data_IF_349491265143
#
_entry.id   IF_349491265143
#
_cell.length_a   1.000
_cell.length_b   1.000
_cell.length_c   1.000
_cell.angle_alpha   90.00
_cell.angle_beta   90.00
_cell.angle_gamma   90.00
#
_symmetry.space_group_name_H-M   'P 1'
#
loop_
_entity.id
_entity.type
_entity.pdbx_description
1 polymer ?
#
# COMPACT_ATOMS: atom_id res chain seq x y z
N UNK A 1 -44.03 -46.72 -84.09
CA UNK A 1 -42.46 -46.56 -83.32
C UNK A 1 -41.95 -45.72 -83.26
N UNK A 2 -42.63 -44.45 -82.86
CA UNK A 2 -42.11 -43.03 -82.27
C UNK A 2 -41.88 -43.21 -80.71
N UNK A 3 -42.38 -43.78 -79.89
CA UNK A 3 -42.49 -44.13 -78.36
C UNK A 3 -41.42 -44.57 -77.68
N UNK A 4 -41.49 -45.82 -78.27
CA UNK A 4 -40.04 -46.66 -77.62
C UNK A 4 -38.13 -46.08 -77.82
N UNK A 5 -38.31 -45.41 -78.86
CA UNK A 5 -37.35 -44.43 -79.13
C UNK A 5 -36.95 -43.07 -78.34
N UNK A 6 -38.14 -42.53 -77.69
CA UNK A 6 -38.02 -41.67 -76.65
C UNK A 6 -37.97 -42.64 -75.48
N UNK A 7 -38.17 -43.60 -74.93
CA UNK A 7 -38.00 -44.35 -73.68
C UNK A 7 -35.96 -43.99 -73.79
N UNK A 8 -35.73 -45.61 -74.50
CA UNK A 8 -34.56 -45.46 -74.85
C UNK A 8 -33.25 -44.24 -74.79
N UNK A 9 -33.75 -43.11 -75.18
CA UNK A 9 -32.70 -41.72 -74.70
C UNK A 9 -33.19 -40.98 -73.61
N UNK A 10 -34.24 -41.26 -72.71
CA UNK A 10 -34.64 -40.92 -71.71
C UNK A 10 -33.44 -40.88 -70.32
N UNK A 11 -32.89 -39.49 -70.69
CA UNK A 11 -31.85 -39.38 -69.72
C UNK A 11 -32.27 -38.91 -68.03
N UNK A 12 -33.25 -39.16 -67.75
CA UNK A 12 -34.37 -37.73 -67.00
C UNK A 12 -33.75 -38.72 -65.57
N UNK A 13 -33.83 -39.96 -65.70
CA UNK A 13 -33.94 -40.78 -64.44
C UNK A 13 -32.39 -40.92 -63.77
N UNK A 14 -31.71 -40.63 -64.45
CA UNK A 14 -30.02 -41.02 -64.13
C UNK A 14 -29.91 -40.07 -62.55
N UNK A 15 -30.36 -38.66 -62.98
CA UNK A 15 -30.36 -37.98 -61.42
C UNK A 15 -31.20 -38.42 -60.66
N UNK A 16 -32.38 -38.82 -61.02
CA UNK A 16 -32.94 -39.59 -59.55
C UNK A 16 -31.90 -40.57 -58.50
N UNK A 17 -31.25 -41.35 -59.63
CA UNK A 17 -30.16 -42.58 -59.31
C UNK A 17 -29.40 -41.81 -58.16
N UNK A 18 -28.77 -40.84 -58.63
CA UNK A 18 -27.46 -40.53 -58.45
C UNK A 18 -27.60 -39.38 -56.91
N UNK A 19 -29.24 -39.00 -57.10
CA UNK A 19 -29.80 -38.19 -56.19
C UNK A 19 -30.09 -39.23 -54.99
N UNK A 20 -30.64 -40.31 -55.15
CA UNK A 20 -31.14 -41.37 -54.16
C UNK A 20 -29.76 -41.53 -53.33
N UNK A 21 -28.52 -42.03 -54.35
CA UNK A 21 -27.35 -42.74 -53.42
C UNK A 21 -26.85 -41.65 -52.71
N UNK A 22 -26.81 -40.54 -52.94
CA UNK A 22 -26.43 -38.60 -52.29
C UNK A 22 -27.11 -38.57 -51.05
N UNK A 23 -28.61 -38.81 -51.15
CA UNK A 23 -29.05 -38.67 -50.05
C UNK A 23 -29.25 -39.42 -48.41
N UNK A 24 -28.43 -40.27 -49.02
CA UNK A 24 -28.08 -41.39 -47.93
C UNK A 24 -26.93 -40.88 -47.24
N UNK A 25 -25.62 -40.49 -47.25
CA UNK A 25 -24.89 -40.08 -46.70
C UNK A 25 -25.22 -38.48 -46.47
N UNK A 26 -25.58 -38.01 -47.00
CA UNK A 26 -26.29 -36.42 -46.53
C UNK A 26 -27.12 -36.34 -45.15
N UNK A 27 -28.37 -37.14 -44.87
CA UNK A 27 -29.05 -37.50 -44.00
C UNK A 27 -28.02 -38.36 -42.59
N UNK A 28 -27.35 -38.85 -43.05
CA UNK A 28 -26.49 -39.14 -42.04
C UNK A 28 -25.55 -38.68 -41.34
N UNK A 29 -24.80 -37.58 -42.21
CA UNK A 29 -24.10 -36.42 -42.09
C UNK A 29 -25.18 -35.48 -40.90
N UNK A 30 -26.02 -35.02 -41.61
CA UNK A 30 -27.28 -34.29 -40.91
C UNK A 30 -27.53 -34.40 -39.75
N UNK A 31 -28.11 -35.98 -39.46
CA UNK A 31 -28.22 -36.76 -37.55
C UNK A 31 -27.15 -36.47 -37.04
N UNK A 32 -25.95 -36.61 -37.69
CA UNK A 32 -24.39 -36.50 -36.85
C UNK A 32 -24.38 -35.40 -36.56
N UNK A 33 -24.61 -33.89 -37.15
CA UNK A 33 -24.52 -32.91 -37.11
C UNK A 33 -25.58 -32.19 -35.69
N UNK A 34 -26.80 -32.86 -36.14
CA UNK A 34 -27.70 -33.08 -34.83
C UNK A 34 -27.06 -33.66 -33.58
N UNK A 35 -26.90 -34.48 -33.60
CA UNK A 35 -26.56 -35.16 -32.85
C UNK A 35 -24.79 -34.53 -32.04
N UNK A 36 -23.57 -34.20 -32.77
CA UNK A 36 -22.61 -32.80 -32.44
C UNK A 36 -23.22 -31.69 -32.04
N UNK A 37 -24.45 -31.41 -32.14
CA UNK A 37 -24.91 -29.68 -31.45
C UNK A 37 -25.31 -30.23 -30.05
N UNK A 38 -26.11 -31.45 -30.25
CA UNK A 38 -26.55 -31.70 -28.41
C UNK A 38 -25.39 -32.00 -27.76
N UNK A 39 -24.73 -32.73 -28.16
CA UNK A 39 -23.24 -32.46 -27.39
C UNK A 39 -22.46 -31.26 -26.71
N UNK A 40 -22.48 -30.80 -28.07
CA UNK A 40 -21.57 -29.33 -27.74
C UNK A 40 -22.56 -28.56 -27.12
N UNK A 41 -24.26 -28.25 -27.03
CA UNK A 41 -24.97 -28.16 -25.56
C UNK A 41 -24.89 -28.23 -24.74
N UNK A 42 -24.69 -29.66 -24.76
CA UNK A 42 -24.83 -30.59 -23.07
C UNK A 42 -23.34 -30.25 -22.47
N UNK A 43 -22.33 -30.05 -22.98
CA UNK A 43 -20.87 -29.28 -22.49
C UNK A 43 -20.85 -28.06 -22.50
N UNK A 44 -21.39 -27.15 -22.83
CA UNK A 44 -21.60 -25.85 -22.52
C UNK A 44 -22.49 -25.55 -21.43
N UNK A 45 -24.10 -26.33 -21.23
CA UNK A 45 -24.60 -26.47 -20.51
C UNK A 45 -23.62 -26.91 -18.81
N UNK A 46 -23.24 -27.57 -18.89
CA UNK A 46 -22.49 -28.61 -18.20
C UNK A 46 -21.48 -27.85 -17.75
N UNK A 47 -19.93 -27.14 -18.37
CA UNK A 47 -19.21 -26.37 -18.13
C UNK A 47 -20.06 -25.18 -16.98
N UNK A 48 -20.95 -24.56 -17.42
CA UNK A 48 -21.13 -23.01 -16.87
C UNK A 48 -21.82 -23.50 -15.46
N UNK A 49 -23.00 -24.66 -15.19
CA UNK A 49 -23.35 -25.17 -14.11
C UNK A 49 -22.00 -25.62 -13.38
N UNK A 50 -20.36 -26.14 -14.19
CA UNK A 50 -19.64 -26.64 -12.97
C UNK A 50 -18.71 -25.07 -12.49
N UNK A 51 -18.91 -23.99 -13.49
CA UNK A 51 -18.46 -22.63 -12.66
C UNK A 51 -19.08 -22.03 -12.27
N UNK A 52 -20.45 -21.88 -12.20
CA UNK A 52 -21.09 -21.60 -11.28
C UNK A 52 -20.90 -22.62 -9.64
N UNK A 53 -20.87 -23.76 -9.76
CA UNK A 53 -20.70 -24.30 -8.89
C UNK A 53 -19.86 -23.82 -7.74
N UNK A 54 -18.37 -24.18 -8.51
CA UNK A 54 -17.15 -23.71 -8.20
C UNK A 54 -17.09 -22.35 -7.94
N UNK A 55 -17.38 -21.41 -8.01
CA UNK A 55 -17.43 -19.86 -7.60
C UNK A 55 -18.38 -19.64 -6.45
N UNK A 56 -19.62 -20.67 -6.50
CA UNK A 56 -20.25 -20.19 -4.99
C UNK A 56 -19.59 -21.09 -3.89
N UNK A 57 -18.76 -22.36 -4.20
CA UNK A 57 -17.99 -22.87 -3.17
C UNK A 57 -16.70 -22.25 -2.80
N UNK A 58 -16.06 -21.50 -3.72
CA UNK A 58 -14.87 -20.56 -3.72
C UNK A 58 -15.10 -19.30 -2.85
N UNK A 59 -16.21 -18.94 -2.89
CA UNK A 59 -16.95 -17.70 -2.25
C UNK A 59 -16.66 -17.91 -0.92
N UNK A 60 -17.41 -19.04 0.04
CA UNK A 60 -17.12 -19.71 1.31
C UNK A 60 -16.12 -19.64 2.12
N UNK A 61 -15.08 -19.84 0.72
CA UNK A 61 -13.57 -19.91 1.45
C UNK A 61 -13.38 -21.31 2.17
N UNK A 62 -12.28 -21.28 3.16
CA UNK A 62 -12.20 -22.00 3.64
C UNK A 62 -12.53 -22.07 5.05
N UNK A 63 -13.50 -21.36 5.59
CA UNK A 63 -14.60 -21.44 6.56
C UNK A 63 -15.76 -22.67 6.54
N UNK A 64 -16.29 -22.98 5.08
CA UNK A 64 -17.25 -24.29 4.97
C UNK A 64 -16.33 -25.65 4.69
N UNK A 65 -16.63 -26.56 5.44
CA UNK A 65 -16.35 -28.02 5.59
C UNK A 65 -16.54 -28.50 4.21
N UNK A 66 -16.10 -29.43 3.99
CA UNK A 66 -16.29 -30.70 2.86
C UNK A 66 -17.28 -31.09 2.58
N UNK A 67 -17.96 -31.92 3.17
CA UNK A 67 -19.51 -31.85 3.49
C UNK A 67 -20.42 -30.60 3.10
N UNK A 68 -20.26 -29.79 3.75
CA UNK A 68 -21.37 -28.81 2.59
C UNK A 68 -20.83 -28.43 1.69
N UNK A 69 -19.62 -28.20 1.16
CA UNK A 69 -19.00 -28.26 -0.21
C UNK A 69 -19.88 -29.30 -1.15
N UNK A 70 -19.74 -30.32 -0.92
CA UNK A 70 -20.27 -31.13 -1.76
C UNK A 70 -22.09 -31.02 -1.94
N UNK A 71 -22.80 -31.01 -0.79
CA UNK A 71 -24.03 -30.41 -1.31
C UNK A 71 -24.69 -29.00 -1.57
N UNK A 72 -23.67 -27.79 -1.49
CA UNK A 72 -23.59 -26.93 -2.37
C UNK A 72 -23.58 -27.17 -3.86
N UNK A 73 -22.19 -27.86 -4.35
CA UNK A 73 -21.83 -28.31 -5.38
C UNK A 73 -23.05 -29.07 -6.03
N UNK A 74 -23.88 -30.41 -5.57
CA UNK A 74 -24.66 -30.82 -6.01
C UNK A 74 -26.00 -29.96 -6.19
N UNK A 75 -26.16 -28.77 -5.44
CA UNK A 75 -27.13 -27.97 -5.36
C UNK A 75 -27.59 -27.48 -6.44
N UNK A 76 -26.18 -26.57 -6.48
CA UNK A 76 -25.52 -25.47 -8.06
C UNK A 76 -25.47 -26.09 -9.27
N UNK A 77 -24.92 -27.40 -9.26
CA UNK A 77 -25.05 -28.16 -10.68
C UNK A 77 -26.62 -28.75 -10.74
N UNK A 78 -27.41 -29.04 -9.79
CA UNK A 78 -28.71 -29.30 -10.60
C UNK A 78 -29.70 -28.38 -10.25
N UNK A 79 -29.58 -27.20 -9.92
CA UNK A 79 -30.26 -26.08 -10.85
C UNK A 79 -30.01 -25.35 -11.78
N UNK A 80 -28.81 -25.78 -12.45
CA UNK A 80 -27.89 -24.76 -13.25
C UNK A 80 -28.02 -25.76 -14.51
N UNK A 81 -27.65 -27.39 -14.46
CA UNK A 81 -28.57 -28.50 -15.28
C UNK A 81 -29.04 -28.90 -15.67
N UNK A 82 -29.64 -29.08 -16.63
CA UNK A 82 -31.07 -30.16 -16.77
C UNK A 82 -30.84 -31.37 -17.53
N UNK A 83 -30.52 -32.29 -16.58
CA UNK A 83 -29.83 -33.79 -16.69
C UNK A 83 -29.48 -34.19 -15.75
N UNK A 84 -29.16 -35.88 -15.93
CA UNK A 84 -28.84 -36.55 -14.97
C UNK A 84 -27.14 -36.80 -15.05
N UNK A 85 -26.31 -36.54 -13.76
CA UNK A 85 -25.06 -36.38 -14.07
C UNK A 85 -24.96 -37.85 -13.15
N UNK A 86 -23.60 -38.20 -14.07
CA UNK A 86 -22.82 -39.64 -13.45
C UNK A 86 -21.52 -39.06 -12.88
N UNK A 87 -21.87 -38.46 -11.25
CA UNK A 87 -21.25 -38.40 -10.43
C UNK A 87 -20.49 -37.22 -10.24
N UNK A 88 -20.90 -36.62 -9.06
CA UNK A 88 -19.69 -35.19 -9.27
C UNK A 88 -18.56 -35.30 -8.40
N UNK A 89 -17.49 -35.38 -8.69
CA UNK A 89 -16.46 -34.67 -7.54
C UNK A 89 -15.99 -33.86 -7.00
N UNK A 90 -15.78 -33.29 -6.02
CA UNK A 90 -15.34 -32.18 -5.27
C UNK A 90 -14.24 -31.79 -5.20
N UNK A 91 -12.73 -31.61 -5.07
CA UNK A 91 -11.56 -31.54 -4.83
C UNK A 91 -11.58 -30.09 -4.28
N UNK A 92 -11.00 -29.81 -3.29
CA UNK A 92 -10.82 -28.66 -2.25
C UNK A 92 -9.38 -28.61 -1.73
N UNK A 93 -9.07 -27.57 -2.05
CA UNK A 93 -7.22 -27.33 -1.28
C UNK A 93 -7.81 -26.03 -0.40
N UNK A 94 -7.32 -25.12 0.36
CA UNK A 94 -7.34 -24.05 1.36
C UNK A 94 -7.54 -22.69 0.37
N UNK A 95 -7.58 -22.65 -0.91
CA UNK A 95 -7.18 -21.66 -1.91
C UNK A 95 -8.05 -22.03 -3.37
N UNK A 96 -8.06 -23.18 -3.50
CA UNK A 96 -8.94 -23.54 -5.07
C UNK A 96 -9.69 -25.09 -4.49
N UNK A 97 -10.68 -24.74 -5.33
CA UNK A 97 -11.80 -25.21 -5.40
C UNK A 97 -12.28 -25.81 -6.86
N UNK A 98 -11.82 -27.42 -7.03
CA UNK A 98 -12.09 -27.71 -8.53
C UNK A 98 -13.49 -28.82 -8.09
N UNK A 99 -14.29 -28.55 -8.83
CA UNK A 99 -15.25 -29.48 -9.43
C UNK A 99 -15.22 -30.28 -10.49
N UNK A 100 -15.75 -31.58 -10.46
CA UNK A 100 -15.19 -32.58 -11.99
C UNK A 100 -17.14 -33.24 -12.00
N UNK A 101 -17.50 -32.97 -13.22
CA UNK A 101 -18.58 -33.64 -13.49
C UNK A 101 -18.68 -34.84 -15.16
N UNK A 102 -19.65 -35.72 -14.70
CA UNK A 102 -19.32 -36.20 -16.45
C UNK A 102 -21.08 -36.49 -16.66
N UNK A 103 -21.42 -36.71 -18.07
CA UNK A 103 -22.60 -36.86 -18.32
C UNK A 103 -22.83 -37.15 -19.36
N UNK A 104 -23.86 -38.47 -19.99
CA UNK A 104 -24.25 -39.27 -20.87
C UNK A 104 -25.28 -38.54 -21.71
N UNK A 105 -25.27 -37.85 -22.44
CA UNK A 105 -26.25 -37.62 -23.41
C UNK A 105 -26.80 -38.84 -24.30
N UNK A 106 -28.13 -38.90 -24.42
CA UNK A 106 -29.02 -40.09 -25.66
C UNK A 106 -28.74 -39.23 -27.08
N UNK A 107 -28.28 -39.90 -27.72
CA UNK A 107 -27.96 -39.45 -29.13
C UNK A 107 -28.94 -40.00 -30.21
N UNK A 108 -29.36 -39.28 -30.85
CA UNK A 108 -30.58 -39.71 -31.59
C UNK A 108 -30.16 -40.70 -32.58
N UNK A 109 -29.04 -40.45 -33.50
CA UNK A 109 -28.62 -41.08 -35.43
C UNK A 109 -27.50 -41.88 -35.34
N UNK A 110 -26.49 -41.33 -34.19
CA UNK A 110 -25.15 -41.84 -34.10
C UNK A 110 -25.70 -43.31 -33.59
N UNK A 111 -26.59 -43.88 -33.12
CA UNK A 111 -26.71 -45.43 -33.24
C UNK A 111 -27.55 -46.17 -34.18
N UNK A 112 -27.91 -45.60 -35.21
CA UNK A 112 -27.49 -45.65 -37.01
C UNK A 112 -26.24 -46.24 -36.91
N UNK A 113 -25.06 -46.18 -36.65
CA UNK A 113 -23.68 -46.46 -37.00
C UNK A 113 -22.88 -47.21 -35.40
N UNK A 114 -23.99 -47.60 -34.69
CA UNK A 114 -23.84 -48.71 -33.48
C UNK A 114 -23.14 -47.76 -32.42
N UNK A 115 -22.74 -46.49 -32.53
CA UNK A 115 -22.60 -46.11 -31.01
C UNK A 115 -23.29 -44.97 -30.23
N UNK A 116 -23.85 -45.04 -29.33
CA UNK A 116 -25.34 -44.54 -28.84
C UNK A 116 -24.90 -43.66 -27.82
N UNK A 117 -23.59 -43.31 -27.49
CA UNK A 117 -23.14 -43.03 -26.18
C UNK A 117 -21.90 -41.83 -26.70
N UNK A 118 -22.07 -41.01 -25.99
CA UNK A 118 -20.91 -39.80 -26.08
C UNK A 118 -20.52 -39.43 -24.60
N UNK A 119 -19.73 -39.81 -23.93
CA UNK A 119 -19.34 -39.21 -22.50
C UNK A 119 -18.60 -38.02 -22.65
N UNK A 120 -19.32 -36.74 -21.78
CA UNK A 120 -18.77 -35.57 -22.15
C UNK A 120 -18.48 -35.06 -20.43
N UNK A 121 -16.86 -35.39 -20.39
CA UNK A 121 -16.57 -34.72 -18.97
C UNK A 121 -15.67 -33.64 -18.67
N UNK A 122 -16.51 -32.51 -18.41
CA UNK A 122 -16.08 -31.11 -17.86
C UNK A 122 -15.72 -30.94 -16.19
N UNK A 123 -14.33 -30.40 -16.20
CA UNK A 123 -14.11 -29.64 -14.66
C UNK A 123 -13.90 -27.94 -14.93
N UNK A 124 -13.90 -27.62 -13.72
CA UNK A 124 -13.92 -26.28 -13.38
C UNK A 124 -13.35 -26.36 -12.24
N UNK A 125 -12.24 -25.14 -12.17
CA UNK A 125 -11.36 -24.34 -10.94
C UNK A 125 -11.77 -23.28 -10.63
N UNK A 126 -12.03 -22.85 -9.73
CA UNK A 126 -12.14 -21.55 -8.77
C UNK A 126 -10.93 -21.47 -8.07
N UNK A 127 -10.06 -20.42 -7.86
CA UNK A 127 -9.10 -20.37 -6.82
C UNK A 127 -9.63 -18.58 -5.91
N UNK A 128 -9.16 -19.21 -5.05
CA UNK A 128 -9.32 -17.79 -4.20
C UNK A 128 -8.03 -17.00 -3.51
N UNK A 129 -7.67 -15.92 -4.06
CA UNK A 129 -6.29 -15.17 -3.16
C UNK A 129 -7.34 -14.34 -1.65
N UNK A 130 -6.32 -14.78 -1.18
CA UNK A 130 -6.71 -13.71 0.13
C UNK A 130 -6.01 -12.66 -0.14
N UNK A 131 -6.75 -11.74 -0.40
CA UNK A 131 -6.26 -10.10 -0.19
C UNK A 131 -5.21 -9.95 0.57
N UNK A 132 -4.16 -9.18 0.25
CA UNK A 132 -2.98 -8.45 1.55
C UNK A 132 -3.15 -6.79 1.16
N UNK A 133 -3.86 -6.40 2.38
CA UNK A 133 -3.87 -5.32 2.44
C UNK A 133 -2.65 -4.58 3.55
N UNK A 134 -1.64 -3.51 2.61
CA UNK A 134 -0.95 -2.63 2.86
C UNK A 134 -1.53 -0.86 3.23
N UNK A 135 -1.94 -0.72 4.49
CA UNK A 135 -2.31 0.55 4.76
C UNK A 135 -1.64 1.47 5.56
N UNK A 136 -1.46 2.67 4.91
CA UNK A 136 -0.65 3.95 5.89
C UNK A 136 -2.34 4.53 5.99
N UNK A 137 -1.82 5.24 7.41
CA UNK A 137 -2.70 6.36 8.26
C UNK A 137 -2.60 7.27 8.53
N UNK A 138 -2.15 8.34 7.85
CA UNK A 138 -1.98 9.72 8.09
C UNK A 138 -3.01 10.58 9.15
N UNK A 139 -2.55 10.62 10.02
CA UNK A 139 -3.49 11.14 11.15
C UNK A 139 -3.42 12.37 11.50
N UNK A 140 -4.16 13.74 11.43
CA UNK A 140 -4.03 14.73 12.32
C UNK A 140 -3.94 14.54 13.84
N UNK A 141 -3.61 15.18 14.24
CA UNK A 141 -3.36 15.42 15.73
C UNK A 141 -3.03 16.98 16.22
N UNK A 142 -3.29 17.64 15.08
CA UNK A 142 -3.11 19.28 15.41
C UNK A 142 -3.99 19.97 17.03
N UNK A 143 -3.61 21.01 17.09
CA UNK A 143 -4.60 21.56 18.57
C UNK A 143 -6.13 21.50 17.73
N UNK A 144 -6.22 21.74 16.35
CA UNK A 144 -7.78 21.95 16.66
C UNK A 144 -8.81 20.25 16.36
N UNK A 145 -7.68 19.38 16.68
CA UNK A 145 -8.41 18.33 16.29
C UNK A 145 -8.64 17.73 18.59
N UNK A 146 -8.15 18.70 19.30
CA UNK A 146 -8.42 18.31 20.88
C UNK A 146 -9.40 17.77 21.13
N UNK A 147 -9.77 17.08 21.86
CA UNK A 147 -11.00 16.54 22.43
C UNK A 147 -11.95 15.77 21.69
N UNK A 148 -13.05 16.25 21.42
CA UNK A 148 -14.23 14.67 20.95
C UNK A 148 -13.60 14.67 19.10
N UNK A 149 -12.77 15.37 18.52
CA UNK A 149 -12.58 14.89 17.18
C UNK A 149 -11.04 13.95 17.31
N UNK A 150 -10.42 14.47 17.64
CA UNK A 150 -9.51 13.44 18.67
C UNK A 150 -9.93 11.90 18.91
N UNK A 151 -10.82 12.03 19.57
CA UNK A 151 -11.29 10.91 20.40
C UNK A 151 -12.33 9.78 19.42
N UNK A 152 -13.10 10.52 18.82
CA UNK A 152 -13.65 10.39 17.55
C UNK A 152 -12.56 9.37 16.15
N UNK A 153 -11.64 10.17 16.21
CA UNK A 153 -10.87 9.65 14.95
C UNK A 153 -9.89 8.25 15.63
N UNK A 154 -9.41 8.14 17.06
CA UNK A 154 -8.95 7.07 17.41
C UNK A 154 -10.48 6.30 17.54
N UNK A 155 -11.45 6.05 17.97
CA UNK A 155 -12.28 5.37 17.72
C UNK A 155 -12.77 4.88 16.79
N UNK A 156 -12.69 5.66 15.61
CA UNK A 156 -13.13 5.66 13.84
C UNK A 156 -12.19 4.44 13.21
N UNK A 157 -10.97 4.77 13.56
CA UNK A 157 -9.29 3.67 13.99
C UNK A 157 -9.72 2.48 14.37
N UNK A 158 -9.66 2.11 15.20
CA UNK A 158 -9.90 1.11 16.18
C UNK A 158 -10.92 0.18 15.61
N UNK A 159 -11.90 0.95 15.14
CA UNK A 159 -12.85 0.19 14.22
C UNK A 159 -13.39 -0.51 13.17
N UNK A 160 -12.20 0.47 12.19
CA UNK A 160 -11.53 0.25 11.02
C UNK A 160 -10.84 -1.20 11.57
N UNK A 161 -9.55 -1.18 11.77
CA UNK A 161 -8.86 -1.68 12.22
C UNK A 161 -9.28 -3.94 12.90
N UNK A 162 -10.31 -3.66 13.54
CA UNK A 162 -10.74 -4.39 14.18
C UNK A 162 -11.50 -5.57 13.61
N UNK A 163 -12.65 -4.43 12.28
CA UNK A 163 -13.17 -5.02 11.06
C UNK A 163 -12.37 -5.63 9.91
N UNK A 164 -11.58 -4.96 9.62
CA UNK A 164 -10.48 -5.62 8.92
C UNK A 164 -9.84 -6.75 8.87
N UNK A 165 -9.57 -6.86 10.48
CA UNK A 165 -8.94 -8.03 11.04
C UNK A 165 -9.79 -9.14 11.13
N UNK A 166 -11.22 -9.24 11.47
CA UNK A 166 -12.12 -10.20 11.14
C UNK A 166 -12.48 -10.78 9.90
N UNK A 167 -12.09 -10.06 8.52
CA UNK A 167 -12.15 -10.33 7.31
C UNK A 167 -11.03 -11.03 6.80
N UNK A 168 -9.61 -10.90 7.31
CA UNK A 168 -8.48 -11.31 7.35
C UNK A 168 -8.18 -12.70 7.81
N UNK A 169 -8.18 -13.72 7.53
CA UNK A 169 -7.70 -14.85 8.00
C UNK A 169 -6.58 -15.15 8.46
N UNK A 170 -5.00 -15.13 7.91
CA UNK A 170 -3.99 -14.43 7.80
C UNK A 170 -3.24 -13.26 8.73
N UNK A 171 -3.20 -13.02 9.56
CA UNK A 171 -2.36 -11.78 10.04
C UNK A 171 -1.33 -11.25 9.46
N UNK A 172 -0.95 -11.84 8.58
CA UNK A 172 0.16 -11.21 7.60
C UNK A 172 -0.26 -10.53 6.39
N UNK A 173 -1.46 -10.76 6.19
CA UNK A 173 -1.87 -10.48 5.17
C UNK A 173 -2.88 -8.92 4.83
N UNK A 174 -2.54 -8.74 6.38
CA UNK A 174 -3.15 -7.24 7.05
C UNK A 174 -1.79 -6.26 7.65
N UNK A 175 -1.24 -5.70 6.78
CA UNK A 175 -0.35 -4.24 7.42
C UNK A 175 -0.60 -2.98 7.92
N UNK A 176 -0.46 -2.90 8.73
CA UNK A 176 -1.12 -1.12 9.47
C UNK A 176 0.23 -0.46 9.97
N UNK A 177 0.25 0.69 9.14
CA UNK A 177 1.34 1.52 9.63
C UNK A 177 0.52 2.84 9.50
N UNK A 178 0.95 3.68 10.94
CA UNK A 178 0.36 5.20 11.65
C UNK A 178 1.37 6.09 11.57
N UNK A 179 0.93 7.46 10.77
CA UNK A 179 1.94 8.59 10.68
C UNK A 179 0.99 9.38 11.09
N UNK A 180 1.21 9.34 13.03
CA UNK A 180 0.75 10.57 13.43
C UNK A 180 1.27 12.27 13.06
N UNK A 181 0.76 13.17 12.51
CA UNK A 181 1.33 14.60 12.10
C UNK A 181 0.69 15.78 12.63
N UNK A 182 1.73 16.68 13.04
CA UNK A 182 0.92 17.92 13.61
C UNK A 182 1.80 18.89 12.52
N UNK A 183 2.25 19.71 13.78
CA UNK A 183 3.57 20.60 12.83
C UNK A 183 4.43 19.60 11.34
N UNK A 184 5.07 18.46 12.64
CA UNK A 184 6.04 17.71 11.69
C UNK A 184 5.12 16.27 11.98
N UNK A 185 6.59 15.69 11.17
CA UNK A 185 5.91 14.03 11.30
C UNK A 185 7.21 13.39 12.39
N UNK A 186 7.33 12.44 13.48
CA UNK A 186 8.17 12.16 13.96
C UNK A 186 8.20 10.92 13.44
N UNK A 187 9.71 10.34 12.44
CA UNK A 187 9.78 9.14 12.55
C UNK A 187 11.33 8.49 13.35
N UNK A 188 11.35 9.25 14.58
CA UNK A 188 11.96 8.30 15.80
C UNK A 188 13.39 8.96 16.36
N UNK A 189 13.56 9.25 17.46
CA UNK A 189 14.85 9.93 17.63
C UNK A 189 16.15 8.89 17.50
N UNK A 190 15.78 7.87 17.21
CA UNK A 190 16.88 6.33 17.11
C UNK A 190 17.66 6.00 15.59
N UNK A 191 16.94 7.17 14.88
CA UNK A 191 17.76 7.32 13.38
C UNK A 191 19.03 8.44 13.56
N UNK A 192 18.67 8.60 14.52
CA UNK A 192 20.08 10.26 14.62
C UNK A 192 21.44 9.90 14.89
N UNK A 193 22.42 10.52 14.27
CA UNK A 193 24.16 9.74 13.93
C UNK A 193 24.42 10.14 15.76
N UNK A 194 25.34 9.51 16.14
CA UNK A 194 26.38 9.70 16.56
C UNK A 194 27.42 10.94 16.75
N UNK A 195 28.54 11.28 17.64
CA UNK A 195 28.95 12.75 17.48
C UNK A 195 30.16 12.28 18.20
N UNK A 196 31.36 12.73 17.44
CA UNK A 196 32.98 12.69 18.19
C UNK A 196 33.41 13.64 19.49
N UNK A 197 34.16 13.31 19.84
CA UNK A 197 34.69 14.22 21.04
C UNK A 197 34.78 16.19 20.86
N UNK A 198 34.59 16.62 19.54
CA UNK A 198 34.51 17.59 19.18
C UNK A 198 33.00 18.12 18.51
N UNK A 199 32.11 17.43 19.53
CA UNK A 199 30.67 17.27 18.61
C UNK A 199 30.32 16.83 17.16
N UNK A 200 31.20 16.53 16.05
CA UNK A 200 30.93 16.32 14.73
C UNK A 200 30.59 15.01 14.59
N UNK A 201 29.36 15.32 13.56
CA UNK A 201 28.74 13.68 13.54
C UNK A 201 29.77 12.82 12.67
N UNK A 202 29.48 11.91 13.20
CA UNK A 202 29.97 10.42 12.51
C UNK A 202 29.33 10.11 11.19
N UNK A 203 30.02 10.07 10.13
CA UNK A 203 29.21 9.90 9.17
C UNK A 203 28.78 8.72 8.55
N UNK A 204 29.25 7.72 9.15
CA UNK A 204 28.75 6.07 9.65
C UNK A 204 27.79 6.31 10.45
N UNK A 205 27.22 6.64 10.85
CA UNK A 205 25.59 6.39 11.47
C UNK A 205 24.98 7.82 11.63
N UNK A 206 23.65 6.89 12.20
CA UNK A 206 22.40 7.30 11.51
C UNK A 206 21.82 6.92 10.46
N UNK A 207 20.36 7.38 10.10
CA UNK A 207 19.86 7.10 8.94
C UNK A 207 20.30 7.57 7.38
N UNK A 208 20.70 6.63 6.70
CA UNK A 208 21.18 7.25 5.08
C UNK A 208 20.20 8.40 4.66
N UNK A 209 18.84 8.08 4.83
CA UNK A 209 17.74 8.79 4.50
C UNK A 209 17.22 10.15 5.30
N UNK A 210 18.65 10.66 6.10
CA UNK A 210 18.65 11.62 6.73
C UNK A 210 19.33 12.31 6.48
N UNK A 211 19.47 14.11 6.24
CA UNK A 211 20.13 14.94 5.82
C UNK A 211 21.16 15.19 7.67
N UNK A 212 21.71 14.10 7.38
CA UNK A 212 23.08 14.31 8.94
C UNK A 212 24.30 15.36 8.90
N UNK A 213 24.31 15.76 7.65
CA UNK A 213 26.07 16.66 7.10
C UNK A 213 25.27 17.86 7.06
N UNK A 214 23.81 18.17 7.04
CA UNK A 214 23.30 19.92 6.18
C UNK A 214 23.81 20.08 4.57
N UNK A 215 23.55 18.75 4.33
CA UNK A 215 23.89 19.22 2.36
C UNK A 215 22.30 19.72 2.28
N UNK A 216 21.52 19.37 2.50
CA UNK A 216 19.94 19.83 1.65
C UNK A 216 20.51 21.49 2.16
N UNK A 217 20.52 22.33 1.04
CA UNK A 217 19.81 24.04 1.23
C UNK A 217 18.02 23.79 1.28
N UNK A 218 18.39 24.45 2.69
CA UNK A 218 16.92 25.16 3.29
C UNK A 218 16.64 26.87 3.33
N UNK A 219 16.48 27.50 2.81
CA UNK A 219 16.21 28.73 2.72
C UNK A 219 15.66 29.16 3.59
N UNK A 220 15.12 28.52 5.20
CA UNK A 220 14.45 28.91 6.33
C UNK A 220 15.49 29.48 7.45
N UNK A 221 16.56 29.21 7.16
CA UNK A 221 17.46 29.26 8.61
C UNK A 221 18.61 29.90 8.47
N UNK A 222 18.94 30.75 9.34
CA UNK A 222 20.29 31.64 9.74
C UNK A 222 21.24 30.52 10.00
N UNK A 223 21.25 29.12 9.56
CA UNK A 223 22.39 28.13 9.73
C UNK A 223 22.95 27.89 8.70
N UNK A 224 24.30 28.03 8.51
CA UNK A 224 24.92 27.54 7.25
C UNK A 224 25.29 26.51 7.00
N UNK A 225 25.51 26.50 5.19
CA UNK A 225 25.39 25.30 4.52
C UNK A 225 26.28 24.49 5.40
N UNK A 226 26.19 23.11 5.03
CA UNK A 226 27.38 22.35 5.76
C UNK A 226 27.36 22.14 6.90
N UNK A 227 26.41 23.33 8.12
CA UNK A 227 26.00 22.95 9.39
C UNK A 227 25.11 21.57 9.06
N UNK A 228 25.34 20.73 10.31
CA UNK A 228 24.36 19.70 10.20
C UNK A 228 23.67 20.23 11.75
N UNK A 229 22.50 20.06 11.66
CA UNK A 229 21.47 20.61 12.76
C UNK A 229 21.47 19.51 13.72
N UNK A 230 21.73 18.28 13.67
CA UNK A 230 22.17 17.60 14.66
C UNK A 230 23.94 17.94 15.52
N UNK A 231 24.55 18.46 14.73
CA UNK A 231 25.48 19.13 15.48
C UNK A 231 25.18 20.26 16.29
N UNK A 232 24.28 21.32 15.92
CA UNK A 232 23.43 22.20 16.85
C UNK A 232 23.02 21.28 17.59
N UNK A 233 22.35 20.58 17.66
CA UNK A 233 21.27 20.09 18.93
C UNK A 233 22.78 19.71 19.98
N UNK A 234 23.73 18.79 19.69
CA UNK A 234 24.99 18.57 20.58
C UNK A 234 25.43 19.50 20.98
N UNK A 235 25.75 20.76 20.72
CA UNK A 235 26.02 21.83 20.96
C UNK A 235 24.95 22.59 21.71
N UNK A 236 23.69 22.17 21.94
CA UNK A 236 23.25 22.40 22.96
C UNK A 236 23.18 21.63 24.19
N UNK A 237 23.91 20.25 23.85
CA UNK A 237 23.14 19.09 25.08
C UNK A 237 21.79 18.70 24.84
N UNK A 238 21.13 18.56 23.72
CA UNK A 238 19.90 17.99 23.50
C UNK A 238 19.91 17.37 22.28
N UNK A 239 19.00 16.37 23.00
CA UNK A 239 18.73 15.23 21.60
C UNK A 239 17.63 15.40 21.13
N UNK A 240 17.64 15.33 19.47
CA UNK A 240 16.89 15.50 18.53
C UNK A 240 16.02 14.47 19.01
N UNK A 241 14.52 15.18 18.84
CA UNK A 241 13.42 14.91 19.28
C UNK A 241 12.98 13.34 18.15
N UNK A 242 13.58 13.48 17.12
CA UNK A 242 12.34 12.46 15.81
C UNK A 242 12.03 13.23 14.79
N UNK A 243 11.93 14.69 14.67
CA UNK A 243 10.46 14.91 13.56
C UNK A 243 11.52 15.35 12.48
N UNK A 244 11.12 15.57 11.22
CA UNK A 244 11.60 16.03 10.22
C UNK A 244 10.93 17.08 9.31
N UNK A 245 11.42 17.61 8.94
CA UNK A 245 10.90 18.83 7.67
C UNK A 245 10.17 18.19 6.58
N UNK A 246 8.81 19.14 6.27
CA UNK A 246 8.67 18.38 4.36
C UNK A 246 9.76 18.94 3.58
N UNK A 247 9.67 18.32 2.39
CA UNK A 247 11.21 17.95 1.49
C UNK A 247 10.90 19.45 0.60
N UNK A 248 12.07 20.02 0.21
CA UNK A 248 10.83 20.93 -0.80
C UNK A 248 11.38 20.87 -1.81
N UNK A 249 10.42 20.98 -2.71
CA UNK A 249 10.47 21.19 -4.55
C UNK A 249 11.64 21.45 -5.27
N UNK A 250 12.58 20.87 -6.04
CA UNK A 250 13.42 21.22 -6.92
C UNK A 250 13.38 20.83 -8.06
N UNK A 251 13.98 21.67 -9.26
CA UNK A 251 14.07 21.66 -10.44
C UNK A 251 14.63 20.01 -11.01
N UNK A 252 15.02 18.97 -10.13
CA UNK A 252 15.23 17.59 -9.88
C UNK A 252 13.86 16.52 -9.90
N UNK A 253 13.29 17.30 -8.90
CA UNK A 253 11.86 16.39 -8.55
C UNK A 253 10.91 17.36 -7.33
N UNK A 254 9.48 16.74 -7.60
CA UNK A 254 8.87 17.35 -6.73
C UNK A 254 8.71 16.46 -4.95
N UNK A 255 9.75 16.68 -4.65
CA UNK A 255 9.94 15.70 -3.11
C UNK A 255 8.91 15.97 -2.13
N UNK A 256 8.14 17.39 -2.24
CA UNK A 256 6.99 17.40 -1.10
C UNK A 256 5.67 16.91 -1.10
N UNK A 257 5.23 16.22 -2.63
CA UNK A 257 4.22 15.58 -3.22
C UNK A 257 4.14 14.48 -4.13
N UNK A 258 5.28 14.10 -4.49
CA UNK A 258 5.54 12.79 -5.00
C UNK A 258 6.30 11.79 -4.20
N UNK A 259 5.64 10.54 -4.23
CA UNK A 259 6.54 9.22 -3.75
C UNK A 259 8.06 8.98 -4.49
N UNK A 260 8.75 10.35 -4.13
CA UNK A 260 10.39 9.97 -4.51
C UNK A 260 11.38 9.49 -3.49
N UNK A 261 11.83 8.34 -3.54
CA UNK A 261 12.64 7.68 -2.25
C UNK A 261 13.59 9.16 -2.09
N UNK A 262 13.91 8.89 -0.47
CA UNK A 262 14.93 9.71 0.57
C UNK A 262 16.13 9.01 -0.16
N UNK A 263 17.32 9.33 -0.73
CA UNK A 263 18.77 8.73 -0.98
C UNK A 263 19.51 9.57 -0.73
N UNK A 264 20.74 8.97 -0.03
CA UNK A 264 22.40 9.37 0.07
C UNK A 264 23.00 10.10 -0.97
N UNK A 265 22.34 9.11 -2.22
CA UNK A 265 22.92 9.78 -3.71
C UNK A 265 22.15 11.03 -3.88
N UNK A 266 21.20 11.45 -3.86
CA UNK A 266 20.40 12.69 -3.96
C UNK A 266 20.39 13.48 -2.79
N UNK A 267 21.29 14.37 -2.64
CA UNK A 267 21.44 15.43 -1.18
C UNK A 267 20.15 16.06 -1.24
N UNK A 268 19.11 16.38 -2.20
CA UNK A 268 18.22 17.13 -2.35
C UNK A 268 16.80 16.49 -1.83
N UNK A 269 16.85 15.36 -2.22
CA UNK A 269 15.85 14.13 -1.47
C UNK A 269 15.74 13.72 -0.35
N UNK A 270 16.84 14.04 0.80
CA UNK A 270 16.79 13.62 2.03
C UNK A 270 15.79 14.24 3.02
N UNK A 271 15.33 13.89 3.90
CA UNK A 271 14.76 14.26 4.86
C UNK A 271 15.96 15.63 5.97
N UNK A 272 15.23 16.38 6.15
CA UNK A 272 15.92 17.41 6.89
C UNK A 272 15.15 17.58 8.29
N UNK A 273 16.31 17.18 9.35
CA UNK A 273 15.91 17.19 10.96
C UNK A 273 15.32 18.49 11.21
N UNK A 274 14.16 18.61 12.08
CA UNK A 274 13.77 19.88 12.10
C UNK A 274 14.66 20.41 13.20
N UNK A 275 14.20 21.96 13.19
CA UNK A 275 15.77 22.73 14.07
C UNK A 275 14.61 23.80 14.38
N UNK A 276 14.20 24.22 15.41
CA UNK A 276 13.46 25.62 15.96
C UNK A 276 14.73 26.43 16.47
N UNK A 277 14.76 27.55 15.32
CA UNK A 277 15.20 28.68 15.87
C UNK A 277 14.69 29.83 17.31
N UNK A 278 16.14 29.58 17.95
CA UNK A 278 15.72 30.67 19.48
C UNK A 278 15.20 32.19 18.92
N UNK A 279 14.22 32.48 19.17
CA UNK A 279 13.02 33.84 19.18
C UNK A 279 13.74 34.74 20.04
N UNK A 280 13.07 36.14 19.26
CA UNK A 280 13.84 37.17 20.37
C UNK A 280 13.10 37.27 21.79
N UNK A 281 14.06 37.90 22.80
CA UNK A 281 13.42 38.28 23.86
C UNK A 281 12.35 39.35 24.24
N UNK A 282 11.54 39.91 23.33
CA UNK A 282 10.45 40.87 22.97
C UNK A 282 9.21 40.74 24.00
N UNK A 283 8.99 41.52 24.57
CA UNK A 283 7.83 41.34 25.50
C UNK A 283 6.86 42.60 24.81
N UNK A 284 5.37 42.55 24.91
CA UNK A 284 4.47 43.40 25.02
C UNK A 284 4.36 44.29 26.67
N UNK A 285 3.31 45.56 26.30
CA UNK A 285 4.05 46.16 27.17
C UNK A 285 3.30 45.91 29.12
N UNK A 286 2.45 44.65 28.55
CA UNK A 286 2.20 44.04 29.67
C UNK A 286 2.88 43.02 30.48
N UNK A 287 4.06 42.83 29.73
CA UNK A 287 5.39 42.14 30.04
C UNK A 287 5.12 40.38 29.25
N UNK A 288 3.95 40.16 28.50
CA UNK A 288 3.76 38.56 27.77
C UNK A 288 5.00 38.75 26.65
N UNK A 289 5.50 37.44 26.83
CA UNK A 289 6.12 37.73 25.61
C UNK A 289 5.63 37.37 24.27
N UNK A 290 6.15 38.36 22.94
CA UNK A 290 6.34 38.19 21.80
C UNK A 290 5.85 36.78 20.74
N UNK A 291 7.35 36.28 21.18
CA UNK A 291 7.87 35.05 20.28
C UNK A 291 7.41 33.75 21.17
N UNK A 292 6.95 32.59 20.94
CA UNK A 292 6.79 31.48 21.40
C UNK A 292 7.78 30.45 21.92
N UNK A 293 9.01 30.36 21.06
CA UNK A 293 10.37 29.65 21.35
C UNK A 293 11.66 30.71 21.17
N UNK A 294 11.62 31.62 22.37
CA UNK A 294 12.79 31.93 22.90
C UNK A 294 13.25 31.18 24.21
N UNK A 295 14.39 30.75 23.66
CA UNK A 295 14.49 29.21 24.72
C UNK A 295 16.70 29.68 24.86
N UNK A 296 17.04 30.80 24.48
CA UNK A 296 18.36 30.86 24.80
C UNK A 296 18.85 32.07 25.67
N UNK A 297 18.94 31.94 27.20
CA UNK A 297 19.55 33.12 27.82
C UNK A 297 20.92 33.22 27.39
N UNK A 298 20.74 34.81 26.51
CA UNK A 298 21.90 35.42 25.98
C UNK A 298 23.03 35.54 26.61
N UNK A 299 24.08 35.04 27.54
CA UNK A 299 25.37 35.87 27.86
C UNK A 299 26.77 35.10 27.08
N UNK A 300 26.58 36.56 26.20
CA UNK A 300 27.74 36.91 25.43
C UNK A 300 28.72 37.60 26.14
N UNK A 301 29.57 36.92 26.23
CA UNK A 301 30.77 38.11 26.36
C UNK A 301 31.27 39.29 25.66
N UNK A 302 31.86 40.14 26.35
CA UNK A 302 32.96 41.33 25.20
C UNK A 302 33.90 40.90 24.33
N UNK A 303 33.89 39.44 24.38
CA UNK A 303 34.37 39.08 23.29
C UNK A 303 34.15 38.97 21.83
N UNK A 304 32.45 39.81 21.88
CA UNK A 304 31.34 40.39 20.43
C UNK A 304 32.04 40.95 20.20
N UNK A 305 32.77 41.73 20.07
CA UNK A 305 33.64 42.86 19.55
C UNK A 305 34.00 42.40 18.27
N UNK A 306 34.46 41.08 18.29
CA UNK A 306 35.83 40.57 17.75
C UNK A 306 35.35 40.09 16.25
N UNK A 307 33.42 39.25 16.64
CA UNK A 307 32.91 38.41 15.64
C UNK A 307 32.42 39.16 14.83
N UNK A 308 32.56 38.66 13.69
CA UNK A 308 31.02 38.57 12.36
C UNK A 308 29.34 38.86 13.30
N UNK A 309 28.71 39.27 12.61
CA UNK A 309 27.38 39.14 12.84
C UNK A 309 26.87 37.84 12.82
N UNK A 310 27.80 37.12 11.76
CA UNK A 310 27.04 35.89 11.39
C UNK A 310 27.71 34.60 12.33
N UNK A 311 28.87 34.82 13.12
CA UNK A 311 29.36 34.23 13.89
C UNK A 311 28.93 34.60 15.75
N UNK A 312 28.53 35.40 15.71
CA UNK A 312 27.67 35.51 17.04
C UNK A 312 26.44 35.42 17.09
N UNK A 313 26.06 35.38 16.36
CA UNK A 313 24.76 34.03 15.73
C UNK A 313 24.72 32.89 15.92
N UNK A 314 26.00 32.33 15.68
CA UNK A 314 26.06 30.68 16.16
C UNK A 314 26.58 30.20 17.11
N UNK A 315 27.39 31.68 17.51
CA UNK A 315 28.07 31.21 18.73
C UNK A 315 26.75 31.28 19.98
N UNK A 316 25.87 31.93 19.83
CA UNK A 316 24.54 31.76 21.00
C UNK A 316 24.05 30.19 20.73
N UNK A 317 24.37 29.04 20.40
CA UNK A 317 24.14 28.06 20.19
C UNK A 317 25.63 27.13 21.09
N UNK A 318 26.52 27.99 21.06
CA UNK A 318 27.35 26.92 21.54
C UNK A 318 28.59 26.28 20.55
N UNK A 319 28.45 27.25 19.22
CA UNK A 319 29.70 26.74 18.53
C UNK A 319 30.36 27.76 18.33
N UNK A 320 31.66 27.33 17.92
CA UNK A 320 32.75 27.93 17.30
C UNK A 320 33.34 27.28 15.46
N UNK A 321 33.99 28.92 14.84
CA UNK A 321 34.69 28.32 14.00
C UNK A 321 36.28 28.25 14.03
N UNK A 322 36.41 26.93 13.79
CA UNK A 322 38.11 27.12 13.92
C UNK A 322 38.43 26.16 11.89
N UNK A 323 39.74 26.89 11.76
CA UNK A 323 40.11 27.12 10.55
C UNK A 323 38.74 26.65 9.00
N UNK A 324 37.72 27.81 9.56
CA UNK A 324 37.25 27.56 8.50
C UNK A 324 35.73 26.59 8.60
N UNK A 325 35.82 26.08 9.54
CA UNK A 325 34.43 24.68 9.84
C UNK A 325 33.89 24.74 11.40
N UNK A 326 32.75 25.18 11.50
CA UNK A 326 32.06 25.18 12.88
C UNK A 326 32.15 23.63 13.54
N UNK A 327 32.34 23.50 14.66
CA UNK A 327 32.77 22.71 16.06
C UNK A 327 31.75 23.32 17.43
N UNK A 328 32.08 22.51 18.19
CA UNK A 328 31.56 22.67 19.45
C UNK A 328 32.65 23.85 20.57
N UNK A 329 32.20 24.56 21.01
CA UNK A 329 33.02 25.38 21.79
C UNK A 329 33.48 24.94 23.11
N UNK A 330 33.94 24.12 23.65
CA UNK A 330 34.08 23.41 25.14
C UNK A 330 33.97 24.26 25.99
N UNK A 331 34.72 25.74 26.19
CA UNK A 331 33.98 26.72 26.87
C UNK A 331 33.21 27.31 26.92
N UNK A 332 32.23 27.54 26.30
CA UNK A 332 30.38 27.82 26.15
C UNK A 332 29.76 27.03 26.68
N UNK A 333 29.25 27.32 27.57
CA UNK A 333 27.99 26.78 28.38
C UNK A 333 26.78 27.27 27.77
N UNK A 334 25.62 27.06 26.97
CA UNK A 334 24.56 27.22 26.65
C UNK A 334 23.88 27.25 27.83
N UNK A 335 23.12 28.52 28.62
CA UNK A 335 21.90 28.65 29.71
C UNK A 335 20.41 28.68 28.49
N UNK A 336 19.94 27.71 28.77
CA UNK A 336 18.31 27.54 27.85
C UNK A 336 17.30 27.84 29.17
N UNK A 337 15.83 28.55 28.20
CA UNK A 337 14.78 28.47 29.17
C UNK A 337 14.23 27.15 28.45
N UNK A 338 14.15 25.77 29.78
CA UNK A 338 13.22 24.86 29.53
C UNK A 338 11.55 25.02 29.74
N UNK A 339 10.94 26.05 30.10
CA UNK A 339 10.08 26.35 30.19
C UNK A 339 8.77 26.13 28.96
N UNK A 340 8.11 25.72 29.48
CA UNK A 340 6.89 25.61 28.27
C UNK A 340 6.32 26.94 27.33
N UNK A 341 6.55 26.49 25.97
CA UNK A 341 5.15 27.92 25.70
C UNK A 341 4.33 28.17 26.18
N UNK A 342 3.59 29.60 26.24
CA UNK A 342 3.21 29.90 26.59
C UNK A 342 1.73 30.36 25.80
N UNK A 343 2.03 30.22 24.65
CA UNK A 343 1.20 30.72 23.53
C UNK A 343 0.04 29.34 22.65
N UNK A 344 0.50 28.64 22.72
CA UNK A 344 -0.15 27.70 22.53
C UNK A 344 -1.01 26.51 23.43
N UNK A 345 -2.53 26.28 23.13
CA UNK A 345 -3.09 25.44 24.26
C UNK A 345 -3.13 24.44 24.86
N UNK A 346 -1.83 23.53 24.11
CA UNK A 346 -0.61 22.91 24.38
C UNK A 346 0.34 23.47 25.73
N UNK A 347 0.02 23.86 26.91
CA UNK A 347 0.80 24.11 28.31
C UNK A 347 1.85 23.08 28.51
N UNK A 348 2.25 22.17 27.46
CA UNK A 348 3.03 21.15 28.06
C UNK A 348 4.38 20.67 26.92
N UNK A 349 4.61 21.73 25.65
CA UNK A 349 5.21 22.26 25.10
C UNK A 349 6.58 22.66 25.64
N UNK A 350 8.12 22.23 25.65
CA UNK A 350 8.73 22.88 25.84
C UNK A 350 9.54 23.80 25.28
N UNK A 351 10.10 25.33 25.43
CA UNK A 351 10.98 25.84 24.27
C UNK A 351 12.26 24.80 24.41
N UNK A 352 12.43 25.24 22.82
CA UNK A 352 14.32 24.50 22.43
C UNK A 352 14.05 24.54 21.30
N UNK A 353 15.15 23.59 20.79
CA UNK A 353 15.80 23.63 19.59
C UNK A 353 14.26 22.29 19.00
N UNK A 354 13.79 21.65 19.66
CA UNK A 354 12.91 20.88 18.96
C UNK A 354 11.30 21.23 19.14
N UNK A 355 11.19 22.31 19.62
CA UNK A 355 9.74 22.75 19.76
C UNK A 355 8.49 22.83 18.20
N UNK A 356 7.59 22.17 18.43
CA UNK A 356 6.47 21.89 17.70
C UNK A 356 6.98 20.26 17.02
N UNK A 357 8.08 19.57 17.80
CA UNK A 357 8.20 18.02 17.66
C UNK A 357 7.37 17.21 18.93
N UNK A 358 6.18 17.45 18.65
CA UNK A 358 4.90 16.88 19.68
C UNK A 358 4.62 15.48 19.60
N UNK A 359 4.89 15.39 18.21
CA UNK A 359 4.15 13.80 17.78
C UNK A 359 4.54 12.56 18.09
N UNK A 360 4.59 11.65 19.06
CA UNK A 360 5.04 10.02 18.70
C UNK A 360 5.25 9.52 17.50
N UNK A 361 6.49 8.95 17.90
CA UNK A 361 7.13 8.19 16.45
C UNK A 361 5.69 7.36 15.81
N UNK A 362 6.02 8.06 14.46
CA UNK A 362 5.67 6.49 13.56
C UNK A 362 5.48 5.23 13.58
N UNK A 363 4.35 4.64 13.89
CA UNK A 363 4.28 3.20 13.79
C UNK A 363 4.55 2.54 12.06
N UNK A 364 6.16 1.74 11.84
CA UNK A 364 6.02 1.12 10.64
C UNK A 364 4.70 0.75 10.46
N UNK A 365 4.50 0.17 9.05
CA UNK A 365 3.69 -0.87 8.54
C UNK A 365 4.55 -2.03 9.70
N UNK A 366 3.26 -2.95 10.27
CA UNK A 366 3.69 -4.30 11.00
C UNK A 366 4.11 -5.35 10.13
N UNK A 367 5.04 -5.91 10.21
CA UNK A 367 5.44 -6.70 9.32
C UNK A 367 4.83 -8.19 9.58
#
# INVERSE_FOLDING_TARGET
>A
MKVSSRFLRSSDGNVAIFAALLAVPLLIGAGLAMDYATVSRVNHELQGALDTAALAVAREGKAMTDDRARQVVAQFVSANFNGTVDGVTVNRSAYSVKVSATVTPALAFSGLLGNNIWQVTNDSTAEYAPAKFEIALALDQTGSMAGAKLAAMKDAVNTMVEAMSLQVTDPAALKIGVVPYATFVNVGPQYGPSFDKKGKVDKKTGADWLDIEGKVKTDQIELPDNLSRFEVYEALGRKWPGCVETRMPTKKGEYDVMDIEATSKDKDSLFVPTFSIDEPDDTWPDGFPKYPNNYITSLLPAVADTLSKKELKLAKYGLQKVAGVYVLDPLRSVMMDETNSIFYSNEADPKGPGFGCEVEPLLPLTS
#
